data_IF_729574830288
#
_entry.id   IF_729574830288
#
_cell.length_a   1.000
_cell.length_b   1.000
_cell.length_c   1.000
_cell.angle_alpha   90.00
_cell.angle_beta   90.00
_cell.angle_gamma   90.00
#
_symmetry.space_group_name_H-M   'P 1'
#
loop_
_entity.id
_entity.type
_entity.pdbx_description
1 polymer ?
#
# COMPACT_ATOMS: atom_id res chain seq x y z
N UNK A 1 1.03 0.79 -22.94
CA UNK A 1 0.97 -0.59 -21.76
C UNK A 1 0.16 -0.50 -20.46
N UNK A 2 -0.41 -1.87 -20.02
CA UNK A 2 -1.21 -1.94 -18.83
C UNK A 2 -0.39 -1.48 -17.78
N UNK A 3 -0.87 -0.62 -17.12
CA UNK A 3 -0.21 0.03 -15.42
C UNK A 3 -0.46 -0.90 -14.47
N UNK A 4 0.28 -0.96 -13.85
CA UNK A 4 0.46 -2.08 -12.86
C UNK A 4 -0.20 -1.59 -11.69
N UNK A 5 -0.93 -2.75 -11.18
CA UNK A 5 -1.40 -2.34 -9.56
C UNK A 5 -0.44 -2.80 -8.22
N UNK A 6 -0.62 -2.04 -7.25
CA UNK A 6 0.30 -2.42 -6.09
C UNK A 6 -0.61 -3.12 -5.03
N UNK A 7 -0.22 -3.92 -4.26
CA UNK A 7 -0.49 -4.34 -3.03
C UNK A 7 0.02 -4.22 -1.37
N UNK A 8 -0.80 -3.64 -0.71
CA UNK A 8 0.27 -3.58 0.40
C UNK A 8 -0.81 -4.29 1.33
N UNK A 9 0.22 -4.82 2.25
CA UNK A 9 -0.27 -5.51 3.81
C UNK A 9 0.72 -5.61 4.85
N UNK A 10 0.57 -5.79 6.41
CA UNK A 10 0.98 -5.84 7.36
C UNK A 10 1.25 -6.65 7.52
N UNK A 11 2.63 -6.86 8.18
CA UNK A 11 2.77 -8.53 8.75
C UNK A 11 3.26 -8.20 10.12
N UNK A 12 3.25 -9.07 11.07
CA UNK A 12 3.65 -9.05 12.15
C UNK A 12 3.00 -7.83 13.25
N UNK A 13 3.24 -7.86 14.47
CA UNK A 13 2.46 -7.27 15.42
C UNK A 13 2.65 -5.68 14.89
N UNK A 14 1.75 -5.01 15.03
CA UNK A 14 1.49 -3.67 15.14
C UNK A 14 1.85 -3.01 16.08
N UNK A 15 2.41 -1.40 15.30
CA UNK A 15 3.55 -0.94 16.03
C UNK A 15 2.39 0.85 15.78
N UNK A 16 3.10 1.82 17.06
CA UNK A 16 2.45 3.10 17.34
C UNK A 16 2.51 3.50 16.17
N UNK A 17 3.33 3.58 15.01
CA UNK A 17 3.91 4.63 13.79
C UNK A 17 3.30 3.06 12.67
N UNK A 18 3.18 2.13 12.46
CA UNK A 18 2.62 1.42 11.03
C UNK A 18 2.04 2.25 10.00
N UNK A 19 0.95 2.89 10.87
CA UNK A 19 0.32 3.81 9.89
C UNK A 19 0.49 5.12 9.15
N UNK A 20 1.30 5.49 9.48
CA UNK A 20 2.11 6.42 8.89
C UNK A 20 3.02 6.00 7.66
N UNK A 21 3.57 4.40 7.72
CA UNK A 21 4.61 4.13 6.37
C UNK A 21 3.72 3.72 5.51
N UNK A 22 1.93 3.59 6.15
CA UNK A 22 1.16 3.09 5.27
C UNK A 22 0.52 4.32 4.33
N UNK A 23 0.35 5.50 5.14
CA UNK A 23 0.23 6.09 4.71
C UNK A 23 1.21 6.73 3.54
N UNK A 24 2.47 6.78 3.88
CA UNK A 24 3.56 7.23 2.62
C UNK A 24 3.34 6.49 1.37
N UNK A 25 3.42 5.61 1.52
CA UNK A 25 3.08 4.00 0.85
C UNK A 25 1.85 4.54 -0.28
N UNK A 26 0.73 4.61 0.48
CA UNK A 26 -0.45 5.07 -0.41
C UNK A 26 -0.57 6.08 -0.65
N UNK A 27 -0.10 7.47 -0.18
CA UNK A 27 -0.09 8.73 -0.95
C UNK A 27 0.80 8.94 -2.24
N UNK A 28 2.07 8.17 -1.78
CA UNK A 28 3.40 8.22 -3.09
C UNK A 28 2.94 7.55 -4.08
N UNK A 29 1.92 6.53 -4.16
CA UNK A 29 1.42 5.46 -5.25
C UNK A 29 -0.06 6.33 -5.79
N UNK A 30 -0.53 7.35 -5.14
CA UNK A 30 -1.58 7.96 -5.59
C UNK A 30 -1.10 9.45 -6.29
N UNK A 31 0.29 9.76 -5.87
CA UNK A 31 0.74 10.86 -7.29
C UNK A 31 1.29 10.67 -8.09
N UNK A 32 1.56 9.13 -8.04
CA UNK A 32 2.20 8.47 -10.03
C UNK A 32 0.93 7.59 -10.48
N UNK A 33 -0.30 7.94 -10.96
CA UNK A 33 -1.25 7.65 -11.63
C UNK A 33 -1.06 7.15 -12.74
N UNK A 34 0.09 7.14 -13.62
CA UNK A 34 1.13 7.06 -14.89
C UNK A 34 1.56 5.70 -14.62
N UNK A 35 1.83 5.52 -13.29
CA UNK A 35 3.01 4.20 -13.18
C UNK A 35 1.80 2.62 -12.26
N UNK A 36 1.15 3.82 -11.42
CA UNK A 36 -0.04 2.48 -10.43
C UNK A 36 -1.14 2.99 -10.50
N UNK A 37 -1.94 1.63 -11.08
CA UNK A 37 -3.55 2.25 -11.48
C UNK A 37 -4.40 1.53 -10.37
N UNK A 38 -4.23 0.72 -9.23
CA UNK A 38 -4.89 0.65 -7.91
C UNK A 38 -3.68 0.36 -6.90
N UNK A 39 -4.37 0.82 -5.94
CA UNK A 39 -3.69 0.20 -4.53
C UNK A 39 -4.47 -0.47 -3.73
N UNK A 40 -4.35 -2.12 -3.77
CA UNK A 40 -5.51 -2.76 -2.63
C UNK A 40 -4.64 -3.32 -1.58
N UNK A 41 -5.33 -3.19 -0.30
CA UNK A 41 -5.19 -3.44 1.07
C UNK A 41 -5.29 -5.06 1.35
N UNK A 42 -4.38 -5.76 2.01
CA UNK A 42 -4.86 -7.16 2.66
C UNK A 42 -5.43 -6.84 3.78
N UNK A 43 -6.69 -7.61 4.09
CA UNK A 43 -7.31 -7.61 5.01
C UNK A 43 -6.43 -8.65 6.25
N UNK A 44 -6.46 -8.13 6.86
CA UNK A 44 -5.40 -8.68 8.12
C UNK A 44 -4.40 -9.07 7.58
N UNK A 45 -3.77 -8.47 7.09
CA UNK A 45 -2.40 -8.81 6.59
C UNK A 45 -1.98 -9.62 5.53
N UNK A 46 -0.76 -9.82 5.38
CA UNK A 46 -0.39 -11.20 4.65
C UNK A 46 -0.47 -12.93 5.51
N UNK A 47 -1.36 -13.92 5.56
CA UNK A 47 -1.63 -15.20 6.13
C UNK A 47 -1.08 -16.24 5.57
#
# INVERSE_FOLDING_TARGET
>A
MSRKNAFYAQSGGVTAVINASACGVIETAREYPDRIANVYAGRNGII
#
